data_IF_860810304168
#
_entry.id   IF_860810304168
#
_cell.length_a   1.000
_cell.length_b   1.000
_cell.length_c   1.000
_cell.angle_alpha   90.00
_cell.angle_beta   90.00
_cell.angle_gamma   90.00
#
_symmetry.space_group_name_H-M   'P 1'
#
loop_
_entity.id
_entity.type
_entity.pdbx_description
1 polymer ?
#
# COMPACT_ATOMS: atom_id res chain seq x y z
N UNK A 1 -5.72 13.87 -1.84
CA UNK A 1 -4.80 12.76 -0.64
C UNK A 1 -5.23 12.00 0.81
N UNK A 2 -5.47 11.34 1.13
CA UNK A 2 -6.37 10.57 2.36
C UNK A 2 -5.16 10.26 3.20
N UNK A 3 -4.93 10.61 4.21
CA UNK A 3 -3.88 9.81 5.08
C UNK A 3 -5.05 8.61 6.04
N UNK A 4 -4.48 7.63 6.40
CA UNK A 4 -5.31 6.77 7.03
C UNK A 4 -4.22 6.24 8.00
N UNK A 5 -4.78 5.74 9.31
CA UNK A 5 -2.91 5.71 10.20
C UNK A 5 -3.97 3.92 10.82
N UNK A 6 -3.42 3.30 10.45
CA UNK A 6 -3.52 2.24 11.07
C UNK A 6 -3.22 1.58 12.35
N UNK A 7 -2.18 1.88 13.17
CA UNK A 7 -1.95 1.71 14.36
C UNK A 7 -1.86 2.68 15.20
N UNK A 8 -2.29 3.12 16.71
CA UNK A 8 -2.49 3.46 17.95
C UNK A 8 -1.42 3.33 18.56
N UNK A 9 -0.34 2.56 17.99
CA UNK A 9 1.10 3.06 19.21
C UNK A 9 2.20 3.32 18.77
N UNK A 10 2.79 4.43 18.68
CA UNK A 10 4.22 4.49 18.33
C UNK A 10 4.93 3.39 17.70
N UNK A 11 5.65 2.11 18.44
CA UNK A 11 5.94 1.27 18.09
C UNK A 11 5.83 0.57 16.93
N UNK A 12 4.77 0.22 16.54
CA UNK A 12 4.24 -0.48 15.13
C UNK A 12 3.41 0.29 14.69
N UNK A 13 3.61 1.54 14.54
CA UNK A 13 2.82 2.60 13.36
C UNK A 13 3.12 2.68 11.94
N UNK A 14 2.10 2.44 11.37
CA UNK A 14 1.82 2.00 10.34
C UNK A 14 0.68 2.73 9.18
N UNK A 15 1.53 4.50 8.75
CA UNK A 15 1.04 5.48 7.86
C UNK A 15 0.29 4.65 6.44
N UNK A 16 -0.91 4.77 6.19
CA UNK A 16 -1.46 4.84 4.56
C UNK A 16 -1.69 5.84 4.02
N UNK A 17 -1.49 5.71 2.73
CA UNK A 17 -1.67 7.05 1.84
C UNK A 17 -2.02 6.83 0.71
N UNK A 18 -3.55 7.02 0.41
CA UNK A 18 -4.52 6.97 -0.57
C UNK A 18 -4.26 7.66 -1.56
N UNK A 19 -3.05 7.59 -2.73
CA UNK A 19 -3.22 8.35 -4.27
C UNK A 19 -4.63 8.81 -5.11
N UNK A 20 -5.77 7.59 -4.79
CA UNK A 20 -6.87 7.53 -6.15
C UNK A 20 -6.75 6.50 -6.52
N UNK A 21 -5.02 6.08 -6.72
CA UNK A 21 -5.08 4.80 -7.79
C UNK A 21 -4.81 3.77 -7.05
N UNK A 22 -3.70 3.82 -5.79
CA UNK A 22 -2.79 3.13 -4.94
C UNK A 22 -3.26 3.50 -3.38
N UNK A 23 -2.30 2.24 -2.22
CA UNK A 23 -2.34 2.54 -0.89
C UNK A 23 -0.96 2.53 -1.05
N UNK A 24 -0.23 3.38 -0.39
CA UNK A 24 0.99 3.25 -0.10
C UNK A 24 0.85 2.70 1.60
N UNK A 25 1.62 1.56 2.15
CA UNK A 25 2.07 1.50 3.83
C UNK A 25 3.06 2.03 3.96
N UNK A 26 3.28 2.83 5.24
CA UNK A 26 4.69 3.69 5.25
C UNK A 26 5.17 3.30 6.95
N UNK A 27 5.60 2.38 7.45
CA UNK A 27 6.84 2.38 8.56
C UNK A 27 7.34 2.90 8.81
N UNK A 28 7.62 3.96 9.88
CA UNK A 28 8.35 5.24 10.24
C UNK A 28 10.12 4.29 10.47
N UNK A 29 10.29 3.07 10.95
CA UNK A 29 11.16 2.40 11.65
C UNK A 29 11.47 2.42 9.74
N UNK A 30 10.85 1.85 9.02
CA UNK A 30 11.40 0.56 7.34
C UNK A 30 10.58 1.63 5.96
N UNK A 31 10.46 2.86 6.76
CA UNK A 31 9.75 3.62 4.96
C UNK A 31 9.04 2.62 4.52
N UNK A 32 8.98 2.59 3.16
CA UNK A 32 7.52 2.18 1.85
C UNK A 32 7.72 0.54 2.39
N UNK A 33 6.94 -0.07 2.71
CA UNK A 33 6.78 -1.68 3.45
C UNK A 33 5.38 -2.30 2.84
N UNK A 34 4.55 -1.69 2.09
CA UNK A 34 3.39 -2.38 1.07
C UNK A 34 3.32 -1.42 0.28
N UNK A 35 2.97 -1.57 -1.22
CA UNK A 35 2.22 -0.63 -2.22
C UNK A 35 1.06 -2.11 -3.13
N UNK A 36 -0.06 -1.16 -2.56
CA UNK A 36 -1.57 -1.63 -2.93
C UNK A 36 -1.97 -1.03 -4.64
N UNK A 37 -1.71 -1.53 -5.37
CA UNK A 37 -2.41 -0.48 -7.04
C UNK A 37 -3.46 -0.91 -7.80
N UNK A 38 -4.50 -0.25 -7.82
CA UNK A 38 -5.39 -1.05 -8.90
C UNK A 38 -4.93 -1.38 -9.78
N UNK A 39 -5.46 -2.43 -10.83
CA UNK A 39 -5.26 -2.95 -12.07
C UNK A 39 -5.96 -1.98 -12.90
N UNK A 40 -6.85 -1.45 -13.05
CA UNK A 40 -7.57 -0.81 -13.43
C UNK A 40 -8.38 0.92 -12.69
N UNK A 41 -7.98 1.69 -13.50
CA UNK A 41 -9.49 3.02 -12.96
C UNK A 41 -10.79 2.08 -12.72
N UNK A 42 -11.33 2.02 -11.49
CA UNK A 42 -12.47 1.43 -10.89
C UNK A 42 -12.73 0.29 -11.02
N UNK A 43 -11.64 -0.69 -10.63
CA UNK A 43 -11.55 -1.60 -10.70
C UNK A 43 -11.49 -2.25 -9.14
N UNK A 44 -11.94 -3.62 -8.28
CA UNK A 44 -11.60 -3.68 -7.47
C UNK A 44 -10.42 -4.58 -7.17
N UNK A 45 -9.79 -4.95 -8.19
CA UNK A 45 -8.42 -5.70 -8.26
C UNK A 45 -7.37 -5.29 -7.69
N UNK A 46 -6.70 -5.04 -6.63
CA UNK A 46 -5.29 -5.22 -6.65
C UNK A 46 -3.77 -5.31 -6.84
N UNK A 47 -3.16 -5.07 -7.53
CA UNK A 47 -1.40 -6.04 -7.62
C UNK A 47 -0.85 -5.36 -6.21
N UNK A 48 -0.51 -5.99 -5.07
CA UNK A 48 0.44 -5.84 -3.67
C UNK A 48 1.36 -5.92 -3.92
N UNK A 49 2.62 -5.62 -3.95
CA UNK A 49 3.48 -5.51 -3.45
C UNK A 49 3.94 -5.24 -2.24
N UNK A 50 4.68 -6.58 -0.98
CA UNK A 50 4.76 -6.16 0.83
C UNK A 50 6.14 -7.13 0.86
N UNK A 51 6.44 -6.35 2.06
CA UNK A 51 7.66 -7.05 2.61
C UNK A 51 7.38 -7.75 3.53
N UNK A 52 8.19 -8.03 4.45
CA UNK A 52 8.19 -9.00 5.73
C UNK A 52 7.19 -8.33 7.16
N UNK A 53 7.53 -7.28 6.82
CA UNK A 53 6.97 -5.91 8.14
C UNK A 53 5.48 -5.86 8.00
N UNK A 54 4.65 -6.13 6.97
CA UNK A 54 3.05 -6.26 7.22
C UNK A 54 2.36 -7.50 6.59
N UNK A 55 1.57 -7.90 7.41
CA UNK A 55 0.54 -9.01 7.04
C UNK A 55 -0.05 -8.61 6.34
N UNK A 56 -0.58 -9.66 5.06
CA UNK A 56 -1.82 -9.72 4.46
C UNK A 56 -3.42 -8.97 4.83
N UNK A 57 -3.41 -9.44 6.01
CA UNK A 57 -5.10 -9.50 6.46
C UNK A 57 -4.96 -7.72 6.97
N UNK A 58 -3.65 -7.22 7.27
CA UNK A 58 -3.83 -5.86 7.54
C UNK A 58 -3.99 -4.77 6.60
N UNK A 59 -3.42 -5.49 5.48
CA UNK A 59 -3.58 -4.60 4.07
C UNK A 59 -5.25 -4.93 3.41
N UNK A 60 -5.80 -5.97 3.42
CA UNK A 60 -7.06 -6.74 3.05
C UNK A 60 -7.95 -5.76 4.13
N UNK A 61 -7.77 -5.74 5.55
CA UNK A 61 -8.78 -4.95 5.69
C UNK A 61 -8.69 -3.16 5.44
N UNK A 62 -7.57 -2.96 5.48
CA UNK A 62 -7.76 -1.09 5.26
C UNK A 62 -8.28 -0.96 4.20
N UNK A 63 -7.75 -2.03 3.35
CA UNK A 63 -8.82 -1.47 1.77
C UNK A 63 -10.27 -1.77 1.55
N UNK A 64 -10.32 -2.80 2.41
CA UNK A 64 -11.69 -2.90 2.26
C UNK A 64 -12.43 -1.97 3.25
N UNK A 65 -12.08 -1.17 4.33
CA UNK A 65 -13.21 -0.62 4.95
C UNK A 65 -12.69 0.99 4.76
N UNK A 66 -12.10 1.48 3.64
CA UNK A 66 -11.58 2.85 3.10
C UNK A 66 -12.35 2.66 1.52
N UNK A 67 -12.50 1.32 0.72
CA UNK A 67 -12.94 1.57 -0.47
C UNK A 67 -14.57 1.72 -0.43
N UNK A 68 -15.20 2.68 -1.57
CA UNK A 68 -16.69 2.43 -1.17
C UNK A 68 -17.51 1.07 -1.58
N UNK A 69 -18.56 1.57 -0.89
CA UNK A 69 -19.39 0.39 -1.26
C UNK A 69 -19.78 -0.46 -2.44
N UNK A 70 -19.62 0.78 -3.23
CA UNK A 70 -20.22 0.82 -4.86
C UNK A 70 -19.32 -0.26 -5.45
N UNK A 71 -18.24 -1.31 -4.76
CA UNK A 71 -17.21 -2.22 -5.49
C UNK A 71 -17.53 -3.37 -5.03
N UNK A 72 -18.00 -3.93 -5.76
CA UNK A 72 -18.97 -5.44 -5.69
C UNK A 72 -18.03 -6.59 -4.40
N UNK A 73 -16.81 -6.48 -5.83
CA UNK A 73 -15.44 -7.64 -5.23
C UNK A 73 -14.35 -7.23 -4.78
N UNK A 74 -13.67 -6.83 -4.33
CA UNK A 74 -12.17 -6.71 -3.33
C UNK A 74 -11.18 -7.84 -4.10
N UNK A 75 -10.16 -7.58 -4.92
CA UNK A 75 -9.41 -8.89 -5.24
C UNK A 75 -7.82 -8.38 -4.90
N UNK A 76 -7.03 -9.27 -4.52
CA UNK A 76 -5.88 -8.70 -4.01
C UNK A 76 -4.66 -9.82 -4.63
N UNK A 77 -3.76 -9.60 -6.13
CA UNK A 77 -3.18 -10.44 -6.40
C UNK A 77 -1.23 -9.91 -5.92
N UNK A 78 -0.69 -10.67 -5.15
CA UNK A 78 0.46 -10.56 -4.84
C UNK A 78 1.56 -11.16 -5.62
N UNK A 79 2.29 -10.08 -5.38
CA UNK A 79 3.82 -10.93 -6.69
C UNK A 79 5.19 -10.34 -5.22
N UNK A 80 5.90 -11.09 -5.90
CA UNK A 80 6.93 -11.77 -5.37
C UNK A 80 7.19 -12.02 -3.84
N UNK A 81 5.94 -12.11 -3.96
CA UNK A 81 5.67 -13.27 -2.26
C UNK A 81 7.12 -14.20 -2.11
N UNK A 82 8.05 -14.91 -3.12
CA UNK A 82 8.91 -15.46 -2.59
C UNK A 82 10.31 -14.85 -2.14
N UNK A 83 10.23 -13.53 -2.26
CA UNK A 83 11.79 -12.73 -2.22
C UNK A 83 11.08 -11.39 -1.79
N UNK A 84 10.58 -11.61 -0.69
CA UNK A 84 10.33 -10.19 -0.01
C UNK A 84 11.56 -9.60 0.76
N UNK A 85 11.59 -8.18 0.41
CA UNK A 85 12.44 -7.49 0.86
C UNK A 85 12.07 -7.84 2.77
N UNK A 86 13.24 -7.88 3.54
CA UNK A 86 13.07 -7.88 5.08
C UNK A 86 12.31 -6.36 5.70
N UNK A 87 13.04 -5.08 4.63
CA UNK A 87 12.68 -3.90 5.26
C UNK A 87 11.73 -2.84 4.57
N UNK A 88 12.30 -2.84 3.22
CA UNK A 88 11.65 -1.59 2.91
C UNK A 88 11.48 -2.19 0.94
N UNK A 89 10.69 -1.76 0.25
CA UNK A 89 10.56 -1.92 -0.77
C UNK A 89 11.62 -1.32 -1.72
N UNK A 90 12.01 -1.32 -3.00
CA UNK A 90 13.19 -0.64 -3.38
C UNK A 90 12.62 -0.37 -4.73
N UNK A 91 11.97 0.93 -4.57
CA UNK A 91 11.08 1.88 -5.40
C UNK A 91 12.58 2.73 -6.08
N UNK A 92 13.00 2.94 -6.91
CA UNK A 92 13.86 3.93 -7.38
C UNK A 92 12.70 5.21 -8.58
N UNK A 93 12.75 6.37 -7.36
CA UNK A 93 11.98 7.37 -7.84
C UNK A 93 13.01 8.00 -8.80
N UNK A 94 12.44 7.92 -10.22
CA UNK A 94 13.19 9.16 -11.10
C UNK A 94 12.48 10.45 -11.46
N UNK A 95 12.99 11.18 -10.57
CA UNK A 95 12.47 12.55 -10.49
C UNK A 95 13.27 13.55 -11.77
N UNK A 96 12.57 13.66 -12.65
CA UNK A 96 13.22 14.53 -13.71
C UNK A 96 12.24 16.12 -13.28
N UNK A 97 13.27 17.18 -12.59
CA UNK A 97 12.56 18.00 -12.80
C UNK A 97 12.96 19.20 -13.73
N UNK A 98 11.52 19.64 -14.65
CA UNK A 98 11.53 20.72 -16.02
C UNK A 98 11.50 21.90 -15.07
N UNK A 99 12.89 22.67 -15.49
CA UNK A 99 13.08 23.85 -15.51
C UNK A 99 12.25 24.42 -16.42
N UNK A 100 11.47 25.64 -14.97
CA UNK A 100 10.65 27.15 -15.30
C UNK A 100 11.34 28.00 -15.53
#
# INVERSE_FOLDING_TARGET
MKIIRLTKTSRNRVDVVFTGDKYLFINPDFGLIALAQRHEPDSGLFHVQRTEQISKKMIEETITDNEPSSIVVLGFEYHEECNKPQHTLPYVVSVKLEKR
#
